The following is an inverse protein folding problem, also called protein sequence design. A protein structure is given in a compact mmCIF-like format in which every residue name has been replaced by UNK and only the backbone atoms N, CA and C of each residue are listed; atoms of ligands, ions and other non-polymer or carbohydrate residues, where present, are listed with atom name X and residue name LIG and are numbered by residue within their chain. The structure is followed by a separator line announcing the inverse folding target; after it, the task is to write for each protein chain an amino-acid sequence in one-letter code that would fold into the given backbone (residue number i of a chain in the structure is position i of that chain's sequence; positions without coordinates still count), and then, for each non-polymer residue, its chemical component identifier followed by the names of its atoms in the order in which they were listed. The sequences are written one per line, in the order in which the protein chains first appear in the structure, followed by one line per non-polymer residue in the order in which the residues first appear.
data_IF_967931635131
#
_entry.id   IF_967931635131
#
_cell.length_a   1.000
_cell.length_b   1.000
_cell.length_c   1.000
_cell.angle_alpha   90.00
_cell.angle_beta   90.00
_cell.angle_gamma   90.00
#
_symmetry.space_group_name_H-M   'P 1'
#
loop_
_entity.id
_entity.type
_entity.pdbx_description
1 polymer ?
#
# COMPACT_ATOMS: atom_id res chain seq x y z
N UNK A 1 -10.52 4.72 2.00
CA UNK A 1 -9.68 3.98 2.84
C UNK A 1 -8.91 2.78 2.14
N UNK A 2 -8.38 2.03 2.12
CA UNK A 2 -7.66 0.99 1.58
C UNK A 2 -8.16 -0.09 2.08
N UNK A 3 -7.90 -1.26 1.43
CA UNK A 3 -8.80 -2.21 1.70
C UNK A 3 -7.75 -4.05 1.48
N UNK A 4 -7.72 -5.05 1.75
CA UNK A 4 -7.68 -6.33 1.35
C UNK A 4 -7.71 -5.92 -0.26
N UNK A 5 -7.05 -6.82 -1.16
CA UNK A 5 -6.66 -7.05 -2.24
C UNK A 5 -6.72 -6.00 -3.31
N UNK A 6 -6.61 -4.70 -2.65
CA UNK A 6 -6.00 -3.65 -3.68
C UNK A 6 -4.53 -3.62 -3.82
N UNK A 7 -4.67 -3.00 -4.99
CA UNK A 7 -3.47 -2.83 -6.16
C UNK A 7 -2.32 -1.74 -5.01
N UNK A 8 -1.40 -2.01 -4.64
CA UNK A 8 -0.67 -1.00 -3.74
C UNK A 8 0.25 -0.44 -4.82
N UNK A 9 0.24 0.91 -5.61
CA UNK A 9 0.85 1.14 -6.80
C UNK A 9 1.99 2.53 -6.21
N UNK A 10 3.30 2.05 -6.40
CA UNK A 10 4.70 3.08 -5.86
C UNK A 10 5.08 3.88 -7.31
N UNK A 11 5.57 4.87 -7.39
CA UNK A 11 6.14 5.55 -8.42
C UNK A 11 7.78 5.44 -7.95
N UNK A 12 8.73 4.80 -7.65
CA UNK A 12 9.87 4.54 -7.75
C UNK A 12 10.93 3.64 -8.63
N UNK A 13 12.04 4.32 -8.82
CA UNK A 13 13.03 3.77 -9.75
C UNK A 13 12.65 4.47 -11.23
N UNK A 14 12.98 3.55 -11.98
CA UNK A 14 12.54 3.21 -13.52
C UNK A 14 11.17 2.86 -14.14
N UNK A 15 11.63 1.77 -13.14
CA UNK A 15 9.97 1.06 -13.60
C UNK A 15 9.38 1.17 -12.74
N UNK A 16 8.99 1.94 -11.19
CA UNK A 16 7.68 1.84 -10.33
C UNK A 16 7.98 1.19 -9.76
N UNK A 17 7.33 0.36 -8.85
CA UNK A 17 6.94 -0.89 -7.87
C UNK A 17 5.50 -0.68 -7.82
N UNK A 18 4.84 -2.20 -7.59
CA UNK A 18 3.19 -2.58 -6.80
C UNK A 18 3.81 -3.80 -6.07
N UNK A 19 2.83 -3.83 -4.83
CA UNK A 19 2.28 -4.35 -3.59
C UNK A 19 0.79 -5.32 -4.34
N UNK A 20 0.76 -5.95 -3.28
CA UNK A 20 -1.21 -5.93 -2.78
C UNK A 20 -1.39 -6.00 -0.95
N UNK A 21 -2.46 -5.22 -0.52
CA UNK A 21 -2.94 -5.26 0.53
C UNK A 21 -3.13 -6.48 0.74
N UNK A 22 -2.30 -7.30 2.36
CA UNK A 22 -3.03 -8.56 2.94
C UNK A 22 -3.84 -8.12 3.96
N UNK A 23 -3.60 -7.04 4.75
CA UNK A 23 -4.55 -6.58 5.77
C UNK A 23 -4.42 -5.00 5.95
N UNK A 24 -5.77 -4.74 6.55
CA UNK A 24 -5.90 -3.78 7.04
C UNK A 24 -6.25 -3.25 8.38
N UNK A 25 -5.77 -2.43 9.59
CA UNK A 25 -6.06 -2.57 10.39
C UNK A 25 -6.23 -0.94 11.18
N UNK A 26 -6.42 -0.56 12.25
CA UNK A 26 -7.12 0.69 12.44
C UNK A 26 -5.78 2.10 12.04
N UNK A 27 -4.39 1.45 12.29
CA UNK A 27 -3.14 2.74 12.09
C UNK A 27 -1.93 1.98 11.28
N UNK A 28 -2.58 1.15 10.67
CA UNK A 28 -1.85 0.22 9.60
C UNK A 28 -2.10 -0.54 8.40
N UNK A 29 -1.46 -1.16 7.94
CA UNK A 29 -1.64 -1.69 6.53
C UNK A 29 -0.55 -2.62 6.72
N UNK A 30 -1.08 -4.34 6.11
CA UNK A 30 -0.06 -5.28 5.75
C UNK A 30 -0.44 -5.22 4.08
N UNK A 31 1.65 -5.01 4.00
CA UNK A 31 1.21 -5.27 1.84
C UNK A 31 1.69 -7.21 1.62
N UNK A 32 1.79 -7.80 0.95
CA UNK A 32 3.00 -8.51 -0.10
C UNK A 32 3.17 -8.47 -1.29
N UNK A 33 4.87 -8.58 -1.50
CA UNK A 33 5.41 -7.63 -2.73
C UNK A 33 6.24 -9.09 -3.21
N UNK A 34 6.28 -9.06 -4.72
CA UNK A 34 7.74 -9.79 -5.02
C UNK A 34 8.80 -8.75 -5.98
N UNK A 35 9.86 -9.44 -6.29
CA UNK A 35 10.75 -8.07 -7.15
C UNK A 35 11.39 -7.14 -6.06
N UNK A 36 11.90 -8.08 -4.33
CA UNK A 36 12.11 -6.87 -3.84
C UNK A 36 13.18 -7.68 -2.79
N UNK A 37 14.42 -7.27 -2.90
CA UNK A 37 15.72 -7.68 -2.26
C UNK A 37 15.05 -8.30 -0.71
N UNK A 38 14.20 -8.48 0.21
CA UNK A 38 14.85 -8.61 1.51
C UNK A 38 13.06 -8.73 2.08
N UNK A 39 12.20 -7.80 1.66
CA UNK A 39 10.86 -7.99 2.56
C UNK A 39 9.59 -8.11 1.44
N UNK A 40 9.40 -9.58 1.22
CA UNK A 40 8.18 -9.79 0.39
C UNK A 40 6.42 -9.66 1.08
N UNK A 41 7.19 -9.34 2.33
CA UNK A 41 5.98 -8.40 3.44
C UNK A 41 6.65 -7.89 4.43
N UNK A 42 5.60 -6.38 4.33
CA UNK A 42 6.03 -5.49 4.82
C UNK A 42 4.43 -4.51 5.45
N UNK A 43 5.03 -4.11 6.87
CA UNK A 43 3.78 -3.10 6.87
C UNK A 43 4.01 -1.73 7.20
N UNK A 44 3.03 -0.77 6.63
CA UNK A 44 2.90 0.69 6.99
C UNK A 44 2.16 1.25 7.62
N UNK A 45 2.37 2.41 8.52
CA UNK A 45 1.95 3.45 9.19
C UNK A 45 0.53 3.20 8.27
N UNK A 46 -0.72 3.64 8.51
CA UNK A 46 -1.89 4.41 7.98
C UNK A 46 -2.13 5.73 8.93
N UNK A 47 -2.48 6.59 8.39
CA UNK A 47 -3.18 7.47 8.93
C UNK A 47 -4.08 8.29 8.62
N UNK A 48 -5.11 8.92 9.27
CA UNK A 48 -6.56 9.77 8.95
C UNK A 48 -6.10 10.77 9.17
N UNK A 49 -6.11 11.67 8.27
CA UNK A 49 -6.29 13.65 8.49
C UNK A 49 -7.24 14.29 7.86
N UNK A 50 -8.19 14.67 7.96
CA UNK A 50 -9.71 15.35 7.45
C UNK A 50 -10.01 14.30 6.87
N UNK A 51 -10.25 13.12 7.03
CA UNK A 51 -10.72 11.91 6.47
C UNK A 51 -10.44 11.69 5.18
N UNK A 52 -8.75 11.77 5.34
CA UNK A 52 -8.32 11.05 4.19
C UNK A 52 -7.11 10.15 4.69
N UNK A 53 -6.39 9.25 3.92
CA UNK A 53 -6.20 8.22 4.08
C UNK A 53 -4.44 8.22 3.63
N UNK A 54 -3.05 8.21 4.79
CA UNK A 54 -1.61 8.51 3.85
C UNK A 54 -1.16 7.14 4.39
N UNK A 55 -0.49 6.48 3.84
CA UNK A 55 0.61 5.50 4.20
C UNK A 55 2.16 5.84 4.45
N UNK A 56 2.65 5.45 5.45
CA UNK A 56 3.67 5.72 5.45
C UNK A 56 4.82 7.07 5.75
N UNK A 57 5.77 7.05 6.37
CA UNK A 57 6.21 8.09 6.60
C UNK A 57 7.56 8.78 5.70
N UNK A 58 7.56 7.79 4.62
CA UNK A 58 9.15 7.75 4.15
C UNK A 58 8.63 7.48 2.46
N UNK A 59 9.06 6.86 1.68
CA UNK A 59 8.56 6.45 0.24
C UNK A 59 6.98 6.14 0.01
N UNK A 60 6.25 7.23 0.04
CA UNK A 60 4.92 6.93 -0.31
C UNK A 60 4.15 6.68 -1.44
N UNK A 61 2.92 5.61 -1.36
CA UNK A 61 2.21 4.95 -2.51
C UNK A 61 2.27 6.32 -3.18
N UNK A 62 2.06 6.11 -4.69
CA UNK A 62 1.25 7.32 -5.71
C UNK A 62 -0.40 7.22 -5.03
N UNK A 63 -0.89 6.27 -4.70
CA UNK A 63 -2.51 5.42 -4.46
C UNK A 63 -2.26 4.04 -4.48
N UNK A 64 -3.60 3.80 -4.20
CA UNK A 64 -4.12 2.24 -4.81
C UNK A 64 -5.41 2.13 -5.69
N UNK A 65 -5.25 0.73 -6.21
CA UNK A 65 -6.52 0.68 -7.38
C UNK A 65 -7.73 -0.93 -6.57
N UNK A 66 -8.69 -0.47 -6.52
CA UNK A 66 -9.81 -1.72 -6.19
C UNK A 66 -10.70 -2.35 -7.63
N UNK A 67 -10.35 -3.39 -7.69
CA UNK A 67 -11.00 -3.93 -8.47
C UNK A 67 -12.46 -3.64 -8.24
N UNK A 68 -13.27 -3.53 -9.18
CA UNK A 68 -14.78 -2.96 -9.06
C UNK A 68 -15.69 -4.86 -9.04
N UNK A 69 -16.23 -5.13 -8.08
CA UNK A 69 -17.40 -6.40 -8.74
C UNK A 69 -18.24 -5.39 -9.37
N UNK A 70 -18.89 -5.92 -10.17
CA UNK A 70 -20.10 -5.89 -10.65
C UNK A 70 -20.85 -6.84 -10.24
#
# INVERSE_FOLDING_TARGET
KPEPDDLLVFQTGLYGHVAIITKVDNDSIEIIQQNIYAKPRETFKLEVRDGHYFLGDGKQPVGWLRKQTK
#
